data_IF_293484420469
#
_entry.id   IF_293484420469
#
_cell.length_a   1.000
_cell.length_b   1.000
_cell.length_c   1.000
_cell.angle_alpha   90.00
_cell.angle_beta   90.00
_cell.angle_gamma   90.00
#
_symmetry.space_group_name_H-M   'P 1'
#
loop_
_entity.id
_entity.type
_entity.pdbx_description
1 polymer ?
#
# COMPACT_ATOMS: atom_id res chain seq x y z
N UNK A 1 -3.48 21.26 -11.48
CA UNK A 1 -3.37 20.40 -9.98
C UNK A 1 -2.54 19.18 -10.49
N UNK A 2 -1.37 18.47 -9.48
CA UNK A 2 -1.20 17.04 -9.74
C UNK A 2 -2.49 16.31 -9.15
N UNK A 3 -3.23 15.38 -9.80
CA UNK A 3 -4.00 15.37 -8.94
C UNK A 3 -3.82 13.63 -8.72
N UNK A 4 -2.73 13.29 -8.50
CA UNK A 4 -2.02 11.77 -8.83
C UNK A 4 -0.86 11.86 -7.70
N UNK A 5 -0.26 13.03 -7.14
CA UNK A 5 0.72 12.82 -6.10
C UNK A 5 0.13 13.14 -4.80
N UNK A 6 0.63 12.33 -3.80
CA UNK A 6 0.18 12.39 -2.36
C UNK A 6 1.29 12.58 -1.45
N UNK A 7 1.06 13.42 -0.17
CA UNK A 7 2.34 13.06 0.69
C UNK A 7 1.23 12.16 1.81
N UNK A 8 1.99 11.69 2.27
CA UNK A 8 1.36 10.16 3.42
C UNK A 8 2.72 10.80 5.27
N UNK A 9 1.91 11.56 5.68
CA UNK A 9 2.10 12.43 6.97
C UNK A 9 1.83 11.97 8.24
N UNK A 10 3.31 11.25 8.95
CA UNK A 10 2.94 11.18 10.12
C UNK A 10 3.29 11.95 11.22
N UNK A 11 2.11 12.59 11.93
CA UNK A 11 2.36 13.51 12.52
C UNK A 11 1.98 13.50 13.94
N UNK A 12 1.54 14.95 14.38
CA UNK A 12 0.92 14.56 15.93
C UNK A 12 -0.56 14.91 15.38
N UNK A 13 -1.25 15.49 14.28
CA UNK A 13 -2.48 15.53 14.13
C UNK A 13 -2.89 14.56 12.68
N UNK A 14 -3.80 14.19 12.35
CA UNK A 14 -4.70 13.72 10.91
C UNK A 14 -5.49 12.40 11.08
N UNK A 15 -6.61 12.91 10.20
CA UNK A 15 -7.82 12.41 9.91
C UNK A 15 -7.94 10.48 10.66
N UNK A 16 -6.69 9.74 10.37
CA UNK A 16 -5.94 8.56 10.73
C UNK A 16 -5.78 8.23 12.22
N UNK A 17 -6.15 8.04 13.25
CA UNK A 17 -5.00 7.65 14.63
C UNK A 17 -4.33 5.94 14.64
N UNK A 18 -2.81 6.28 14.16
CA UNK A 18 -2.37 5.12 14.53
C UNK A 18 -2.50 4.26 15.75
N UNK A 19 -3.02 2.73 15.64
CA UNK A 19 -3.50 2.39 16.22
C UNK A 19 -2.32 1.18 17.06
N UNK A 20 -1.34 0.53 15.54
CA UNK A 20 -0.43 -0.32 15.82
C UNK A 20 0.61 0.27 14.45
N UNK A 21 1.92 0.33 14.71
CA UNK A 21 2.88 0.50 14.27
C UNK A 21 3.96 -0.89 14.46
N UNK A 22 4.31 -1.29 12.89
CA UNK A 22 5.37 -2.62 13.53
C UNK A 22 6.19 -2.26 11.88
N UNK A 23 7.71 -2.60 12.70
CA UNK A 23 8.77 -2.63 11.52
C UNK A 23 8.65 -4.30 11.31
N UNK A 24 8.30 -4.78 10.06
CA UNK A 24 8.10 -6.57 9.64
C UNK A 24 9.68 -6.55 9.36
N UNK A 25 10.29 -5.96 8.30
CA UNK A 25 11.30 -6.11 7.96
C UNK A 25 12.11 -4.52 7.29
N UNK A 26 13.54 -4.71 7.72
CA UNK A 26 14.42 -3.68 7.60
C UNK A 26 14.48 -2.36 8.17
N UNK A 27 14.94 -1.46 8.02
CA UNK A 27 14.87 -0.17 8.83
C UNK A 27 13.50 0.99 9.32
N UNK A 28 13.73 0.93 10.94
CA UNK A 28 12.05 1.15 11.47
C UNK A 28 12.23 2.85 10.65
N UNK A 29 10.76 3.26 10.81
CA UNK A 29 10.82 4.67 10.64
C UNK A 29 10.15 4.86 12.09
N UNK A 30 10.01 6.52 12.31
CA UNK A 30 9.94 6.73 13.34
C UNK A 30 7.78 6.78 13.88
N UNK A 31 8.35 6.61 14.93
CA UNK A 31 6.68 6.80 15.52
C UNK A 31 5.89 7.64 15.78
N UNK A 32 4.41 7.96 15.10
CA UNK A 32 3.70 8.93 15.37
C UNK A 32 2.28 8.35 15.52
N UNK A 33 1.91 9.41 16.38
CA UNK A 33 0.06 9.26 16.84
C UNK A 33 -0.48 9.35 15.79
N UNK A 34 -0.30 10.18 14.48
CA UNK A 34 -1.63 10.05 13.78
C UNK A 34 -0.73 10.31 12.23
N UNK A 35 -1.67 9.85 11.00
CA UNK A 35 -1.61 10.30 9.70
C UNK A 35 -2.79 11.09 8.68
N UNK A 36 -2.08 11.82 8.51
CA UNK A 36 -2.48 12.55 7.37
C UNK A 36 -2.41 12.78 5.59
N UNK A 37 -3.39 11.90 4.95
CA UNK A 37 -2.96 12.13 3.77
C UNK A 37 -3.86 13.25 2.63
N UNK A 38 -2.92 14.09 2.31
CA UNK A 38 -2.97 15.06 1.33
C UNK A 38 -2.63 15.21 0.13
N UNK A 39 -3.20 15.74 -1.07
CA UNK A 39 -3.20 16.08 -2.49
C UNK A 39 -1.97 16.58 -2.69
N UNK A 40 -0.63 16.74 -3.03
CA UNK A 40 0.51 17.49 -2.95
C UNK A 40 1.11 17.60 -4.12
N UNK A 41 2.47 17.77 -4.15
CA UNK A 41 3.34 18.05 -5.49
C UNK A 41 4.87 17.88 -5.54
N UNK A 42 5.84 17.89 -6.11
CA UNK A 42 7.40 17.28 -6.03
C UNK A 42 7.80 18.44 -5.13
N UNK A 43 7.47 19.44 -4.69
CA UNK A 43 8.15 20.62 -3.48
C UNK A 43 8.36 19.74 -2.18
N UNK A 44 9.70 19.87 -1.69
CA UNK A 44 9.73 18.76 -0.35
C UNK A 44 8.95 20.16 0.49
N UNK A 45 8.11 19.15 1.05
CA UNK A 45 7.94 19.92 2.37
C UNK A 45 8.14 19.57 3.85
N UNK A 46 8.50 20.13 5.26
CA UNK A 46 8.91 19.47 6.13
C UNK A 46 7.93 19.27 6.92
N UNK A 47 6.78 18.64 6.98
CA UNK A 47 5.66 18.98 8.30
C UNK A 47 5.24 18.18 8.75
N UNK A 48 5.99 17.19 9.32
CA UNK A 48 5.79 16.82 11.14
C UNK A 48 7.04 15.54 11.38
N UNK A 49 6.81 14.26 11.89
CA UNK A 49 7.76 13.59 12.14
C UNK A 49 8.18 12.93 10.86
N UNK A 50 7.53 12.52 10.08
CA UNK A 50 8.11 11.74 8.94
C UNK A 50 6.97 11.91 7.55
N UNK A 51 7.48 11.70 6.78
CA UNK A 51 6.71 12.38 5.14
C UNK A 51 7.24 11.25 3.97
N UNK A 52 6.40 10.58 3.52
CA UNK A 52 6.50 10.19 2.26
C UNK A 52 5.52 10.61 1.31
N UNK A 53 5.68 10.73 0.52
CA UNK A 53 4.95 10.94 -1.33
C UNK A 53 5.22 9.33 -1.94
N UNK A 54 3.81 9.69 -2.68
CA UNK A 54 3.56 8.39 -3.45
C UNK A 54 2.70 8.93 -5.03
N UNK A 55 2.37 8.45 -6.02
CA UNK A 55 2.29 9.22 -6.87
C UNK A 55 1.28 7.48 -7.24
N UNK A 56 -0.06 8.17 -7.78
CA UNK A 56 -0.96 6.92 -8.44
C UNK A 56 -0.27 7.42 -9.80
N UNK A 57 -0.13 5.91 -10.49
CA UNK A 57 0.56 5.28 -11.67
C UNK A 57 -0.23 4.89 -12.56
N UNK A 58 -0.28 4.44 -14.07
CA UNK A 58 -0.49 3.19 -14.46
C UNK A 58 -0.50 1.84 -13.81
N UNK A 59 -1.25 1.07 -14.49
CA UNK A 59 -1.35 -0.17 -14.06
C UNK A 59 -0.09 -0.88 -14.97
N UNK A 60 1.15 -1.52 -14.13
CA UNK A 60 2.17 -2.60 -14.04
C UNK A 60 2.23 -3.71 -14.58
N UNK A 61 1.48 -4.66 -14.19
CA UNK A 61 1.00 -6.14 -14.13
C UNK A 61 0.30 -6.86 -14.53
N UNK A 62 -0.62 -6.20 -14.13
CA UNK A 62 -2.70 -6.68 -14.51
C UNK A 62 -2.97 -6.72 -15.81
N UNK A 63 -2.89 -8.01 -16.10
CA UNK A 63 -3.92 -7.96 -17.70
C UNK A 63 -5.21 -7.39 -17.98
N UNK A 64 -5.53 -7.32 -18.83
CA UNK A 64 -6.99 -6.97 -19.88
C UNK A 64 -8.35 -7.60 -18.91
N UNK A 65 -8.22 -9.09 -18.65
CA UNK A 65 -9.22 -9.63 -17.78
C UNK A 65 -9.38 -9.35 -16.27
N UNK A 66 -7.96 -9.48 -15.93
CA UNK A 66 -8.11 -9.12 -14.43
C UNK A 66 -8.04 -8.17 -14.17
N UNK A 67 -7.84 -6.97 -14.84
CA UNK A 67 -8.00 -5.38 -14.25
C UNK A 67 -9.40 -5.39 -14.63
N UNK A 68 -10.68 -6.17 -15.57
CA UNK A 68 -12.24 -5.91 -15.61
C UNK A 68 -12.51 -6.69 -14.42
N UNK A 69 -12.32 -7.66 -14.05
CA UNK A 69 -12.93 -8.18 -12.66
C UNK A 69 -12.36 -7.25 -11.54
N UNK A 70 -11.54 -7.00 -11.57
CA UNK A 70 -10.75 -6.26 -10.59
C UNK A 70 -12.03 -5.23 -10.43
N UNK A 71 -12.53 -4.37 -11.42
CA UNK A 71 -12.87 -3.04 -11.62
C UNK A 71 -14.59 -3.54 -11.34
N UNK A 72 -15.10 -4.68 -11.62
CA UNK A 72 -16.45 -4.74 -11.58
C UNK A 72 -16.51 -5.15 -9.97
N UNK A 73 -15.40 -5.43 -9.15
CA UNK A 73 -15.69 -5.90 -8.04
C UNK A 73 -15.33 -4.64 -6.94
N UNK A 74 -13.94 -4.03 -7.04
CA UNK A 74 -13.90 -3.38 -6.25
C UNK A 74 -14.39 -1.75 -5.21
N UNK A 75 -14.45 -1.83 -4.29
CA UNK A 75 -14.70 -0.75 -4.13
C UNK A 75 -14.25 0.25 -4.17
N UNK A 76 -14.49 1.91 -3.59
CA UNK A 76 -14.00 2.53 -4.10
C UNK A 76 -13.57 3.18 -1.92
N UNK A 77 -12.45 4.21 -1.86
CA UNK A 77 -12.39 4.44 -0.91
C UNK A 77 -13.04 5.76 -0.09
N UNK A 78 -13.06 6.12 1.05
CA UNK A 78 -13.92 7.23 1.98
C UNK A 78 -15.51 6.38 2.10
N UNK A 79 -15.43 5.39 1.77
CA UNK A 79 -16.97 4.68 2.54
C UNK A 79 -16.99 5.13 4.06
N UNK A 80 -18.22 5.63 4.34
CA UNK A 80 -18.80 5.67 5.44
C UNK A 80 -18.47 4.62 6.55
N UNK A 81 -18.78 3.47 6.06
CA UNK A 81 -18.56 1.92 7.23
C UNK A 81 -16.67 1.58 7.15
N UNK A 82 -15.96 2.21 6.38
CA UNK A 82 -14.38 2.55 6.17
C UNK A 82 -13.92 2.84 7.56
N UNK A 83 -13.79 2.71 8.40
CA UNK A 83 -13.44 3.27 9.96
C UNK A 83 -11.97 2.79 9.97
N UNK A 84 -11.17 1.63 9.41
CA UNK A 84 -10.17 0.88 9.76
C UNK A 84 -9.22 0.78 8.29
N UNK A 85 -8.25 1.14 9.00
CA UNK A 85 -7.47 1.22 7.43
C UNK A 85 -5.67 0.50 7.23
N UNK A 86 -4.97 0.37 6.79
CA UNK A 86 -3.86 0.26 6.77
C UNK A 86 -3.00 0.71 5.58
N UNK A 87 -1.81 1.27 6.25
CA UNK A 87 -0.65 1.47 5.27
C UNK A 87 0.62 0.63 5.62
N UNK A 88 0.97 0.19 4.34
CA UNK A 88 2.20 -0.93 4.66
C UNK A 88 3.05 -0.26 3.12
N UNK A 89 4.11 0.89 3.65
CA UNK A 89 4.86 0.92 2.62
C UNK A 89 6.07 -0.25 2.68
N UNK A 90 6.17 -0.28 1.18
CA UNK A 90 6.99 -1.58 0.80
C UNK A 90 8.21 -1.22 -0.32
N UNK A 91 9.52 -2.00 0.18
CA UNK A 91 10.45 -1.22 -1.01
C UNK A 91 11.14 -3.52 -1.67
N UNK A 92 11.41 -3.00 -2.61
CA UNK A 92 12.02 -4.61 -2.90
C UNK A 92 13.12 -4.26 -3.29
N UNK A 93 14.20 -5.57 -3.11
CA UNK A 93 15.51 -5.47 -3.18
C UNK A 93 15.77 -4.79 -4.62
N UNK A 94 17.23 -4.80 -5.05
CA UNK A 94 17.68 -4.39 -6.21
C UNK A 94 17.85 -5.68 -7.41
N UNK A 95 17.68 -6.93 -6.51
CA UNK A 95 17.42 -8.32 -7.54
C UNK A 95 16.46 -8.18 -8.49
N UNK A 96 14.88 -7.87 -7.58
CA UNK A 96 13.50 -8.08 -8.02
C UNK A 96 13.69 -6.65 -9.50
N UNK A 97 14.54 -5.08 -9.47
CA UNK A 97 14.41 -4.07 -9.91
C UNK A 97 15.38 -4.80 -11.13
N UNK A 98 16.32 -5.61 -11.18
CA UNK A 98 16.90 -6.39 -12.47
C UNK A 98 16.49 -6.94 -13.50
N UNK A 99 15.77 -7.87 -12.58
CA UNK A 99 14.38 -8.18 -13.92
C UNK A 99 13.88 -7.85 -14.61
N UNK A 100 13.72 -8.56 -15.88
CA UNK A 100 12.83 -8.49 -16.90
C UNK A 100 11.62 -8.20 -16.69
N UNK A 101 10.24 -7.45 -17.52
CA UNK A 101 9.07 -7.05 -17.03
C UNK A 101 7.95 -8.47 -16.81
N UNK A 102 8.33 -9.46 -18.21
CA UNK A 102 7.86 -10.77 -17.90
C UNK A 102 8.31 -11.64 -16.85
N UNK A 103 9.58 -11.75 -16.38
CA UNK A 103 10.15 -12.48 -15.62
C UNK A 103 9.27 -11.91 -13.80
N UNK A 104 9.32 -10.24 -13.39
CA UNK A 104 8.33 -9.55 -12.91
C UNK A 104 7.19 -10.53 -12.88
N UNK A 105 6.46 -10.29 -13.99
CA UNK A 105 5.45 -10.53 -14.27
C UNK A 105 4.69 -11.83 -13.48
N UNK A 106 5.86 -13.28 -14.18
CA UNK A 106 5.73 -14.10 -13.78
C UNK A 106 5.39 -14.38 -12.34
N UNK A 107 6.65 -13.65 -11.35
CA UNK A 107 7.09 -14.19 -9.98
C UNK A 107 5.12 -13.27 -9.13
N UNK A 108 5.06 -12.52 -9.66
CA UNK A 108 3.80 -11.55 -9.28
C UNK A 108 2.57 -12.25 -9.42
N UNK A 109 2.41 -12.79 -10.69
CA UNK A 109 0.85 -13.46 -10.69
C UNK A 109 1.16 -14.87 -11.13
N UNK A 110 1.46 -15.25 -11.21
CA UNK A 110 1.76 -17.10 -11.73
C UNK A 110 2.38 -17.76 -11.00
N UNK A 111 3.11 -17.48 -10.18
CA UNK A 111 3.88 -18.17 -8.69
C UNK A 111 3.07 -17.61 -7.43
N UNK A 112 2.75 -15.91 -7.37
CA UNK A 112 2.41 -16.08 -6.67
C UNK A 112 0.54 -15.86 -5.97
N UNK A 113 0.34 -15.66 -7.12
CA UNK A 113 -1.09 -15.25 -7.49
C UNK A 113 -1.55 -14.16 -6.48
N UNK A 114 -0.73 -12.62 -7.06
CA UNK A 114 -1.30 -11.59 -6.00
C UNK A 114 -2.82 -11.00 -5.87
N UNK A 115 -3.09 -11.23 -7.81
CA UNK A 115 -4.36 -10.83 -7.92
C UNK A 115 -5.67 -11.41 -7.54
N UNK A 116 -5.34 -12.44 -7.71
CA UNK A 116 -5.81 -13.77 -8.41
C UNK A 116 -6.76 -14.27 -5.75
N UNK A 117 -5.46 -13.46 -5.24
CA UNK A 117 -5.52 -13.78 -3.76
C UNK A 117 -6.52 -12.87 -3.16
N UNK A 118 -5.82 -11.63 -3.41
CA UNK A 118 -6.47 -10.49 -3.05
C UNK A 118 -8.18 -10.05 -3.77
N UNK A 119 -8.28 -10.78 -5.11
CA UNK A 119 -9.72 -10.56 -5.37
C UNK A 119 -10.57 -11.04 -4.44
N UNK A 120 -10.09 -12.61 -3.70
CA UNK A 120 -10.78 -13.10 -2.73
C UNK A 120 -11.73 -12.22 -1.64
N UNK A 121 -11.18 -10.79 -1.32
CA UNK A 121 -11.24 -10.06 -0.40
C UNK A 121 -12.18 -8.61 -0.82
N UNK A 122 -12.58 -8.57 -2.08
CA UNK A 122 -13.22 -7.56 -2.53
C UNK A 122 -14.87 -8.12 -2.65
N UNK A 123 -15.50 -7.16 -2.37
CA UNK A 123 -15.38 -5.88 -2.26
C UNK A 123 -15.11 -5.11 -0.50
N UNK A 124 -14.74 -5.95 -0.01
CA UNK A 124 -14.80 -5.69 1.34
C UNK A 124 -13.54 -4.46 2.10
N UNK A 125 -12.43 -5.08 0.93
CA UNK A 125 -11.18 -4.33 1.14
C UNK A 125 -10.97 -3.47 0.06
N UNK A 126 -11.08 -2.19 0.34
CA UNK A 126 -10.95 -1.23 -0.65
C UNK A 126 -9.09 -1.19 -1.02
N UNK A 127 -8.92 -1.00 -1.89
CA UNK A 127 -7.29 -0.33 -1.93
C UNK A 127 -7.04 0.43 -2.61
N UNK A 128 -5.98 1.54 -2.55
CA UNK A 128 -4.84 2.24 -3.43
C UNK A 128 -3.81 1.69 -3.10
N UNK A 129 -2.85 1.84 -4.46
CA UNK A 129 -1.33 2.03 -4.63
C UNK A 129 -0.90 3.02 -4.95
N UNK A 130 0.23 3.07 -4.61
CA UNK A 130 1.55 4.60 -5.04
C UNK A 130 2.68 3.86 -5.15
N UNK A 131 3.03 4.70 -6.10
CA UNK A 131 4.69 4.71 -6.51
C UNK A 131 5.38 5.41 -5.71
N UNK A 132 6.54 5.52 -6.03
CA UNK A 132 7.35 6.47 -4.79
C UNK A 132 9.29 5.92 -5.27
N UNK A 133 9.26 5.08 -6.12
CA UNK A 133 10.66 4.67 -6.11
C UNK A 133 11.37 5.62 -7.20
N UNK A 134 10.72 5.24 -8.43
CA UNK A 134 10.74 6.30 -9.14
C UNK A 134 11.74 7.86 -8.55
N UNK A 135 10.65 8.68 -7.84
CA UNK A 135 10.98 9.93 -6.93
C UNK A 135 12.09 9.98 -6.02
N UNK A 136 12.88 8.81 -5.70
CA UNK A 136 13.82 8.95 -4.93
C UNK A 136 13.56 8.50 -3.61
N UNK A 137 12.08 8.18 -3.43
CA UNK A 137 11.67 8.16 -1.93
C UNK A 137 12.48 6.69 -1.18
N UNK A 138 12.21 6.97 -0.06
CA UNK A 138 13.26 5.35 1.12
C UNK A 138 12.10 4.25 0.48
N UNK A 139 10.85 4.08 0.06
CA UNK A 139 10.14 3.46 -0.22
C UNK A 139 9.69 3.36 -1.65
N UNK A 140 9.54 1.97 -2.34
CA UNK A 140 8.89 1.57 -3.62
C UNK A 140 7.44 1.90 -3.88
N UNK A 141 6.90 1.27 -2.63
CA UNK A 141 5.43 1.17 -2.86
C UNK A 141 5.10 2.41 -1.74
N UNK A 142 3.96 2.67 -1.64
CA UNK A 142 2.98 2.74 -1.09
C UNK A 142 1.41 1.85 -0.74
N UNK A 143 1.07 1.00 0.38
CA UNK A 143 0.06 0.33 -0.39
C UNK A 143 -0.81 0.62 0.75
N UNK A 144 -1.88 1.12 0.42
CA UNK A 144 -3.55 1.81 1.14
C UNK A 144 -4.30 1.00 1.17
N UNK A 145 -5.15 0.62 1.98
CA UNK A 145 -6.17 -0.37 2.11
C UNK A 145 -7.54 0.46 3.40
N UNK A 146 -8.62 0.11 2.95
CA UNK A 146 -9.79 0.99 3.40
C UNK A 146 -10.89 -0.33 4.05
N UNK A 147 -11.24 -0.76 5.26
CA UNK A 147 -12.22 -1.16 5.65
C UNK A 147 -12.90 -1.25 6.72
N UNK A 148 -14.36 -2.15 6.65
CA UNK A 148 -15.20 -1.80 7.59
C UNK A 148 -14.33 -3.10 9.35
N UNK A 149 -14.54 -2.46 10.48
CA UNK A 149 -14.15 -3.03 11.49
C UNK A 149 -14.44 -5.04 11.59
N UNK A 150 -15.83 -5.27 11.04
CA UNK A 150 -15.91 -6.63 10.54
C UNK A 150 -15.01 -7.35 9.41
N UNK A 151 -14.32 -6.51 8.99
CA UNK A 151 -13.46 -6.89 7.94
C UNK A 151 -12.28 -7.18 8.59
N UNK A 152 -11.76 -6.89 9.96
CA UNK A 152 -10.24 -7.04 10.58
C UNK A 152 -9.67 -8.16 9.87
N UNK A 153 -10.13 -9.09 10.48
CA UNK A 153 -9.57 -10.80 10.48
C UNK A 153 -9.19 -11.38 9.18
N UNK A 154 -9.86 -10.53 8.34
CA UNK A 154 -9.87 -10.96 6.36
C UNK A 154 -9.03 -10.25 6.02
N UNK A 155 -8.45 -9.08 6.28
CA UNK A 155 -7.58 -8.15 6.54
C UNK A 155 -6.35 -8.59 6.78
N UNK A 156 -6.05 -9.24 7.50
CA UNK A 156 -4.68 -10.08 8.27
C UNK A 156 -4.49 -11.38 7.30
N UNK A 157 -5.66 -11.95 6.92
CA UNK A 157 -5.28 -12.96 6.66
C UNK A 157 -4.90 -12.98 5.13
N UNK A 158 -5.44 -11.75 4.35
CA UNK A 158 -5.09 -11.53 3.22
C UNK A 158 -3.12 -11.04 3.21
N UNK A 159 -2.77 -10.17 4.40
CA UNK A 159 -1.44 -10.21 4.34
C UNK A 159 -0.62 -10.83 4.67
N UNK A 160 -1.06 -12.24 5.57
CA UNK A 160 -0.61 -13.27 5.77
C UNK A 160 -0.17 -14.03 5.05
N UNK A 161 -0.80 -14.12 3.36
CA UNK A 161 -1.18 -15.09 2.94
C UNK A 161 -0.09 -14.18 1.59
N UNK A 162 -0.46 -13.00 1.60
CA UNK A 162 1.06 -12.39 0.91
C UNK A 162 1.85 -12.53 0.91
N UNK A 163 2.61 -12.49 2.38
CA UNK A 163 3.64 -12.23 3.07
C UNK A 163 4.29 -14.11 2.54
N UNK A 164 3.58 -15.06 2.52
CA UNK A 164 3.82 -16.58 2.67
C UNK A 164 4.18 -16.59 1.16
N UNK A 165 4.37 -15.55 0.14
CA UNK A 165 4.48 -15.70 -1.42
C UNK A 165 6.21 -15.82 -1.99
N UNK A 166 6.13 -16.26 -3.04
CA UNK A 166 7.83 -16.03 -3.77
C UNK A 166 7.92 -14.72 -4.03
N UNK A 167 6.70 -13.45 -4.24
CA UNK A 167 7.00 -12.47 -4.26
C UNK A 167 7.66 -11.42 -3.28
N UNK A 168 6.92 -12.37 -2.19
CA UNK A 168 7.76 -11.20 -0.75
C UNK A 168 8.50 -11.84 -0.91
N UNK A 169 9.42 -12.78 -0.83
CA UNK A 169 10.88 -13.09 -0.50
C UNK A 169 11.70 -11.77 -1.09
N UNK A 170 11.48 -10.99 -1.71
CA UNK A 170 11.94 -10.12 -2.58
C UNK A 170 11.55 -8.44 -1.50
N UNK A 171 11.17 -8.03 -0.93
CA UNK A 171 10.70 -7.26 -0.09
C UNK A 171 11.69 -7.15 1.04
N UNK A 172 12.25 -6.06 1.41
CA UNK A 172 13.62 -5.78 1.91
C UNK A 172 13.23 -4.57 3.16
N UNK A 173 12.42 -4.35 3.06
CA UNK A 173 11.58 -3.12 3.99
C UNK A 173 10.58 -3.20 3.92
N UNK A 174 9.48 -3.12 4.89
CA UNK A 174 8.23 -3.17 5.25
C UNK A 174 7.75 -2.78 6.47
N UNK A 175 7.08 -1.36 6.48
CA UNK A 175 6.71 -1.01 7.65
C UNK A 175 5.32 -1.71 7.78
N UNK A 176 4.35 -2.08 9.14
CA UNK A 176 3.13 -2.63 8.99
C UNK A 176 2.18 -1.36 10.08
N UNK A 177 1.21 -0.61 8.98
CA UNK A 177 0.99 0.64 10.21
C UNK A 177 -1.00 0.37 9.79
N UNK A 178 -1.37 0.29 11.09
CA UNK A 178 -2.74 -0.11 11.51
C UNK A 178 -3.39 1.47 12.15
N UNK A 179 -4.45 1.93 11.36
CA UNK A 179 -5.02 2.75 11.42
C UNK A 179 -6.51 2.45 11.53
N UNK A 180 -7.24 3.64 12.66
CA UNK A 180 -8.84 3.75 12.85
C UNK A 180 -8.88 5.10 12.24
N UNK A 181 -10.09 5.68 12.00
CA UNK A 181 -10.61 7.14 11.52
C UNK A 181 -11.21 7.79 12.87
N UNK A 182 -10.81 9.04 13.15
CA UNK A 182 -10.81 10.04 13.96
C UNK A 182 -12.58 10.12 13.95
#
# INVERSE_FOLDING_TARGET
MTDHIFDFIGGIAGEWKIVKMETVIGEPIQSAPYLKIINSNFQKINEDIWTIKGLVSNVRYAEKEEKEKLLAIQAGLGRPSATCAALIPIRKNEAWWNFAQDERRKIFENKSHHTQTGLKYLPAIARKLYHSRDIGERFDFLTWFEYAPEHSDAFEQVVAALRSTEEWTYVEREIDIRLVKV
#
